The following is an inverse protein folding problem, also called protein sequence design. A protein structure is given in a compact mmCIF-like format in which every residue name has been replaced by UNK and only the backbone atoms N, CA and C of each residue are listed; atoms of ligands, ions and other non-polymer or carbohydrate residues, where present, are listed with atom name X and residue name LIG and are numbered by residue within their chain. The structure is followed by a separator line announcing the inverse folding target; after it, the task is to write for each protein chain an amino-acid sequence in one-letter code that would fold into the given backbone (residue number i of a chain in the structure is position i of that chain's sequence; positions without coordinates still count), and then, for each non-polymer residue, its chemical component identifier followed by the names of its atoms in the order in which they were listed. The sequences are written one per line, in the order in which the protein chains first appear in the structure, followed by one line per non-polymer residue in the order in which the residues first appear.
data_IF_351423529747
#
_entry.id   IF_351423529747
#
_cell.length_a   1.000
_cell.length_b   1.000
_cell.length_c   1.000
_cell.angle_alpha   90.00
_cell.angle_beta   90.00
_cell.angle_gamma   90.00
#
_symmetry.space_group_name_H-M   'P 1'
#
loop_
_entity.id
_entity.type
_entity.pdbx_description
1 polymer ?
#
# COMPACT_ATOMS: atom_id res chain seq x y z
N UNK A 1 2.57 -38.65 -4.38
CA UNK A 1 3.14 -37.59 -3.47
C UNK A 1 3.21 -36.45 -3.88
N UNK A 2 2.18 -35.48 -3.74
CA UNK A 2 2.34 -33.82 -4.50
C UNK A 2 3.17 -33.21 -3.53
N UNK A 3 4.34 -32.87 -4.40
CA UNK A 3 5.17 -31.56 -4.13
C UNK A 3 4.67 -30.41 -3.84
N UNK A 4 4.29 -30.05 -2.49
CA UNK A 4 4.10 -28.36 -2.12
C UNK A 4 3.95 -27.47 -3.02
N UNK A 5 2.52 -27.52 -3.13
CA UNK A 5 1.48 -26.42 -3.33
C UNK A 5 2.69 -24.99 -2.38
N UNK A 6 4.01 -24.74 -2.59
CA UNK A 6 4.32 -23.27 -1.69
C UNK A 6 2.95 -22.21 -1.36
N UNK A 7 2.64 -22.45 -0.11
CA UNK A 7 2.01 -21.43 -0.28
C UNK A 7 2.58 -20.20 -0.23
N UNK A 8 2.02 -19.35 -1.24
CA UNK A 8 2.82 -18.32 -1.38
C UNK A 8 2.34 -17.26 -0.26
N UNK A 9 3.01 -16.48 0.11
CA UNK A 9 2.42 -15.41 1.01
C UNK A 9 2.38 -14.42 0.43
N UNK A 10 0.82 -13.75 0.35
CA UNK A 10 0.99 -12.80 -0.45
C UNK A 10 1.32 -11.28 0.09
N UNK A 11 1.59 -11.59 1.36
CA UNK A 11 2.14 -10.32 2.19
C UNK A 11 3.98 -10.54 2.51
N UNK A 12 4.23 -10.97 1.76
CA UNK A 12 5.86 -11.44 1.70
C UNK A 12 6.42 -10.08 1.30
N UNK A 13 7.36 -9.32 1.95
CA UNK A 13 7.84 -8.30 1.83
C UNK A 13 9.33 -8.45 1.00
N UNK A 14 9.90 -7.88 0.41
CA UNK A 14 11.65 -7.97 -0.51
C UNK A 14 12.31 -7.12 1.20
N UNK A 15 13.65 -7.72 0.29
CA UNK A 15 14.34 -7.17 1.80
C UNK A 15 14.80 -5.81 2.24
N UNK A 16 13.73 -4.74 1.49
CA UNK A 16 13.53 -3.31 1.92
C UNK A 16 12.07 -2.77 2.62
N UNK A 17 11.19 -4.12 3.02
CA UNK A 17 10.23 -3.86 3.05
C UNK A 17 9.23 -3.29 1.84
N UNK A 18 9.47 -3.48 0.33
CA UNK A 18 8.68 -3.54 -0.19
C UNK A 18 7.69 -4.74 -0.71
N UNK A 19 6.14 -4.56 0.00
CA UNK A 19 5.26 -5.77 -0.86
C UNK A 19 4.85 -5.72 -1.94
N UNK A 20 4.02 -6.71 -2.49
CA UNK A 20 3.75 -6.76 -3.81
C UNK A 20 2.37 -5.83 -4.14
N UNK A 21 1.73 -5.48 -2.55
CA UNK A 21 0.80 -4.76 -2.22
C UNK A 21 0.94 -3.07 -2.65
N UNK A 22 2.16 -2.89 -2.45
CA UNK A 22 3.03 -1.35 -2.03
C UNK A 22 3.30 -1.15 -3.54
N UNK A 23 3.89 -1.96 -4.60
CA UNK A 23 4.04 -1.79 -5.60
C UNK A 23 3.25 -1.96 -6.78
N UNK A 24 2.09 -2.53 -6.54
CA UNK A 24 0.82 -2.72 -7.68
C UNK A 24 0.10 -1.03 -7.45
N UNK A 25 -0.12 -0.84 -6.06
CA UNK A 25 -0.60 0.49 -5.87
C UNK A 25 0.66 1.87 -6.54
N UNK A 26 1.25 1.86 -5.90
CA UNK A 26 2.53 2.92 -6.74
C UNK A 26 2.37 2.46 -8.13
N UNK A 27 2.44 1.56 -8.87
CA UNK A 27 2.41 1.81 -10.53
C UNK A 27 0.92 1.96 -11.17
N UNK A 28 -0.44 1.87 -10.17
CA UNK A 28 -1.52 2.39 -10.32
C UNK A 28 -2.69 0.44 -11.09
N UNK A 29 -1.73 -0.44 -10.98
CA UNK A 29 -2.24 -1.77 -11.22
C UNK A 29 -3.73 -2.47 -10.27
N UNK A 30 -4.47 -1.38 -10.50
CA UNK A 30 -5.86 -1.86 -9.84
C UNK A 30 -6.32 -3.05 -10.07
N UNK A 31 -6.51 -3.49 -11.44
CA UNK A 31 -6.87 -5.58 -11.25
C UNK A 31 -6.17 -6.13 -10.61
N UNK A 32 -5.16 -6.15 -10.57
CA UNK A 32 -3.84 -6.46 -9.76
C UNK A 32 -4.13 -6.88 -8.11
N UNK A 33 -4.46 -5.54 -8.09
CA UNK A 33 -4.91 -4.79 -6.54
C UNK A 33 -5.41 -5.42 -5.87
N UNK A 34 -7.12 -5.66 -6.69
CA UNK A 34 -8.25 -6.18 -6.36
C UNK A 34 -7.73 -7.79 -6.01
N UNK A 35 -7.19 -8.35 -6.77
CA UNK A 35 -6.76 -9.95 -6.65
C UNK A 35 -5.77 -10.03 -5.44
N UNK A 36 -4.79 -8.86 -4.84
CA UNK A 36 -4.17 -9.46 -4.07
C UNK A 36 -4.68 -9.10 -2.53
N UNK A 37 -6.03 -8.38 -2.88
CA UNK A 37 -6.69 -7.71 -1.10
C UNK A 37 -7.76 -9.06 -1.39
N UNK A 38 -8.09 -10.12 -2.70
CA UNK A 38 -8.94 -10.82 -2.29
C UNK A 38 -7.88 -12.11 -1.65
N UNK A 39 -6.68 -12.35 -2.06
CA UNK A 39 -5.90 -13.11 -1.88
C UNK A 39 -5.47 -12.97 -0.15
N UNK A 40 -6.20 -11.84 0.94
CA UNK A 40 -5.75 -11.79 1.99
C UNK A 40 -4.53 -10.99 2.40
N UNK A 41 -4.37 -9.91 1.39
CA UNK A 41 -3.10 -9.02 1.49
C UNK A 41 -3.68 -8.19 2.54
N UNK A 42 -2.78 -7.41 3.30
CA UNK A 42 -2.69 -6.64 4.43
C UNK A 42 -2.43 -5.09 3.91
N UNK A 43 -3.55 -4.58 3.97
CA UNK A 43 -3.96 -2.92 3.63
C UNK A 43 -2.97 -2.42 4.37
N UNK A 44 -2.84 -2.67 5.50
CA UNK A 44 -2.54 -1.46 6.37
C UNK A 44 -0.50 -2.02 6.70
N UNK A 45 -0.41 -3.05 6.12
CA UNK A 45 1.39 -3.14 6.00
C UNK A 45 2.61 -2.27 6.44
N UNK A 46 3.10 -2.33 7.00
CA UNK A 46 3.88 -1.18 6.80
C UNK A 46 5.65 -2.15 7.53
N UNK A 47 6.41 -1.43 6.51
CA UNK A 47 7.85 -1.70 6.99
C UNK A 47 8.87 -0.96 7.67
N UNK A 48 9.70 -0.90 8.52
CA UNK A 48 10.35 0.56 9.29
C UNK A 48 12.20 -0.31 8.89
N UNK A 49 12.62 0.56 9.43
CA UNK A 49 14.09 0.65 9.54
C UNK A 49 14.88 1.02 8.28
N UNK A 50 16.60 0.87 8.64
CA UNK A 50 17.23 1.42 7.18
C UNK A 50 17.39 1.19 5.55
N UNK A 51 16.80 -0.02 5.27
CA UNK A 51 16.52 -0.36 4.18
C UNK A 51 15.15 0.03 3.87
N UNK A 52 13.74 0.32 4.25
CA UNK A 52 12.85 0.88 4.06
C UNK A 52 12.83 2.48 4.36
N UNK A 53 13.97 2.85 5.51
CA UNK A 53 14.04 4.68 5.25
C UNK A 53 14.72 4.90 4.20
N UNK A 54 16.02 3.78 2.81
CA UNK A 54 16.45 3.95 2.07
C UNK A 54 15.94 4.13 0.93
N UNK A 55 14.50 3.63 0.83
CA UNK A 55 13.81 3.47 -0.33
C UNK A 55 12.79 4.41 -0.16
N UNK A 56 12.39 5.28 1.32
CA UNK A 56 11.58 6.49 1.39
C UNK A 56 10.18 5.63 1.33
N UNK A 57 9.89 4.72 2.07
CA UNK A 57 8.74 3.54 2.41
C UNK A 57 8.82 3.13 3.92
N UNK A 58 9.15 4.06 4.40
CA UNK A 58 9.37 3.63 5.90
C UNK A 58 7.83 3.76 6.58
N UNK A 59 7.52 3.02 7.27
CA UNK A 59 6.14 3.21 7.90
C UNK A 59 4.66 3.72 6.95
N UNK A 60 5.27 3.59 5.68
CA UNK A 60 4.27 3.72 4.59
C UNK A 60 3.05 2.37 4.62
N UNK A 61 1.86 2.79 4.50
CA UNK A 61 0.66 2.49 4.18
C UNK A 61 0.75 1.94 2.29
N UNK A 62 -0.08 1.22 2.19
CA UNK A 62 -0.79 1.10 0.68
C UNK A 62 -1.32 2.25 0.25
N UNK A 63 -2.09 3.06 1.20
CA UNK A 63 -2.74 3.89 0.76
C UNK A 63 -2.56 5.47 0.63
N UNK A 64 -1.45 5.30 1.24
CA UNK A 64 -0.35 6.32 1.14
C UNK A 64 0.32 6.59 -0.07
N UNK A 65 0.92 5.51 -0.61
CA UNK A 65 1.38 5.48 -1.73
C UNK A 65 0.02 5.64 -2.98
N UNK A 66 -0.80 5.03 -2.55
CA UNK A 66 -1.88 5.30 -3.88
C UNK A 66 -2.23 6.69 -4.05
N UNK A 67 -2.30 7.26 -2.94
CA UNK A 67 -2.48 8.91 -2.58
C UNK A 67 -1.17 9.83 -3.38
N UNK A 68 0.09 9.20 -3.60
CA UNK A 68 1.07 9.87 -4.20
C UNK A 68 1.32 10.21 -5.52
N UNK A 69 0.50 8.36 -5.75
CA UNK A 69 0.83 8.27 -7.30
C UNK A 69 0.02 8.29 -8.08
N UNK A 70 -1.10 9.25 -7.88
CA UNK A 70 -2.68 9.47 -8.12
C UNK A 70 -3.63 8.55 -8.74
N UNK A 71 -3.41 7.47 -7.85
CA UNK A 71 -4.42 5.71 -8.06
C UNK A 71 -5.47 5.80 -7.63
N UNK A 72 -6.63 6.98 -8.33
CA UNK A 72 -7.92 7.32 -7.60
C UNK A 72 -8.55 5.83 -7.67
N UNK A 73 -8.46 4.63 -8.74
CA UNK A 73 -8.94 3.78 -8.40
C UNK A 73 -8.17 2.38 -7.33
N UNK A 74 -7.33 3.21 -7.33
CA UNK A 74 -6.65 1.64 -6.17
C UNK A 74 -6.72 2.89 -5.20
N UNK A 75 -6.87 4.27 -4.33
CA UNK A 75 -7.81 4.43 -3.48
C UNK A 75 -8.60 4.21 -2.64
N UNK A 76 -9.94 3.95 -3.87
CA UNK A 76 -11.28 3.42 -3.87
C UNK A 76 -11.17 2.22 -2.87
N UNK A 77 -10.31 0.94 -3.77
CA UNK A 77 -10.21 -0.22 -3.39
C UNK A 77 -10.08 -0.53 -2.02
N UNK A 78 -8.53 0.49 -1.43
CA UNK A 78 -8.04 0.70 -0.23
C UNK A 78 -8.67 0.96 0.65
N UNK A 79 -9.55 1.82 0.24
CA UNK A 79 -10.40 2.60 1.36
C UNK A 79 -11.84 1.71 1.84
N UNK A 80 -12.11 1.21 0.42
CA UNK A 80 -13.47 0.05 0.75
C UNK A 80 -12.58 -0.94 1.41
N UNK A 81 -11.55 -1.40 2.20
CA UNK A 81 -10.70 -2.43 3.40
C UNK A 81 -10.64 -1.65 4.44
N UNK A 82 -11.01 -0.96 5.11
CA UNK A 82 -11.17 -0.14 5.50
C UNK A 82 -9.96 0.10 6.34
N UNK A 83 -9.21 0.29 5.60
CA UNK A 83 -7.81 1.22 5.83
C UNK A 83 -8.01 2.39 6.79
N UNK A 84 -6.88 2.63 7.64
CA UNK A 84 -6.48 3.41 8.49
C UNK A 84 -5.71 5.11 7.89
N UNK A 85 -6.88 5.29 7.02
CA UNK A 85 -6.93 6.87 6.75
C UNK A 85 -5.83 7.81 7.57
N UNK A 86 -5.48 7.73 9.17
CA UNK A 86 -5.15 8.79 10.00
C UNK A 86 -4.11 8.20 10.21
N UNK A 87 -3.36 7.25 9.19
CA UNK A 87 -1.47 6.80 9.37
C UNK A 87 -1.24 7.61 9.45
N UNK A 88 0.29 7.79 9.97
CA UNK A 88 1.34 8.89 9.35
C UNK A 88 2.57 7.91 9.26
N UNK A 89 3.18 8.05 8.30
CA UNK A 89 4.82 7.40 7.85
C UNK A 89 5.87 8.31 8.85
N UNK A 90 6.94 7.60 8.68
CA UNK A 90 8.36 7.82 9.36
C UNK A 90 8.16 9.82 8.72
N UNK A 91 7.86 9.74 7.92
CA UNK A 91 8.08 11.34 7.59
C UNK A 91 6.93 12.06 8.15
N UNK A 92 6.13 11.56 9.06
CA UNK A 92 4.87 12.43 9.57
C UNK A 92 3.73 12.77 8.31
N UNK A 93 4.12 12.05 7.33
CA UNK A 93 3.01 12.25 5.77
C UNK A 93 1.99 11.20 6.13
N UNK A 94 0.46 11.74 6.43
CA UNK A 94 -0.38 11.34 6.18
C UNK A 94 -1.33 11.08 4.89
N UNK A 95 -2.00 10.20 4.59
CA UNK A 95 -3.29 10.32 3.42
C UNK A 95 -3.62 11.97 3.31
N UNK A 96 -4.37 11.99 4.12
CA UNK A 96 -5.10 13.43 4.56
C UNK A 96 -4.00 14.57 4.00
N UNK A 97 -2.78 14.57 4.39
CA UNK A 97 -1.85 15.77 4.04
C UNK A 97 -1.52 15.86 2.61
N UNK A 98 -1.19 14.12 2.08
CA UNK A 98 -0.72 14.60 0.77
C UNK A 98 -2.01 14.55 -0.12
N UNK A 99 -3.47 14.63 0.43
CA UNK A 99 -4.43 14.63 -0.14
C UNK A 99 -4.86 16.38 -0.20
N UNK A 100 -4.01 17.24 0.07
CA UNK A 100 -3.69 18.63 0.53
C UNK A 100 -3.07 19.30 -0.11
N UNK A 101 -2.09 18.64 -0.62
CA UNK A 101 -1.14 19.26 -1.26
C UNK A 101 -1.49 18.54 -2.75
N UNK A 102 -2.23 17.69 -3.40
CA UNK A 102 -2.22 17.30 -4.55
C UNK A 102 -3.76 17.48 -4.84
N UNK A 103 -4.45 18.37 -3.89
CA UNK A 103 -5.58 18.59 -3.97
C UNK A 103 -6.97 17.26 -4.40
N UNK A 104 -6.41 16.33 -3.78
CA UNK A 104 -7.12 14.36 -4.48
C UNK A 104 -8.06 14.64 -3.27
N UNK A 105 -8.26 15.26 -2.58
CA UNK A 105 -9.47 15.16 -1.54
C UNK A 105 -10.85 14.62 -2.34
N UNK A 106 -10.98 14.55 -3.15
CA UNK A 106 -12.22 13.62 -4.06
C UNK A 106 -12.05 12.57 -3.85
N UNK A 107 -11.14 11.96 -3.89
CA UNK A 107 -11.09 10.44 -3.86
C UNK A 107 -10.88 9.58 -2.46
N UNK A 108 -10.91 10.54 -1.26
CA UNK A 108 -10.94 10.34 -0.16
C UNK A 108 -12.12 10.60 0.51
N UNK A 109 -13.58 10.92 -0.38
CA UNK A 109 -14.90 11.28 0.17
C UNK A 109 -15.49 9.94 -0.76
#
# INVERSE_FOLDING_TARGET
MCAECSEVDVNKASLSGITSLLMVVEIGWSDILDILLQDGAIVDLTYSGKRAEGKKIADSIPLIGATKYNSAKCIKLLLARNTNSNHKNQSDVSVILLADETGYFKCLK
#
